data_IF_271759777670
#
_entry.id   IF_271759777670
#
_cell.length_a   1.000
_cell.length_b   1.000
_cell.length_c   1.000
_cell.angle_alpha   90.00
_cell.angle_beta   90.00
_cell.angle_gamma   90.00
#
_symmetry.space_group_name_H-M   'P 1'
#
loop_
_entity.id
_entity.type
_entity.pdbx_description
1 polymer ?
#
# COMPACT_ATOMS: atom_id res chain seq x y z
N UNK A 1 -15.66 -11.84 -22.44
CA UNK A 1 -14.67 -12.38 -21.85
C UNK A 1 -13.28 -12.06 -21.24
N UNK A 2 -12.91 -11.20 -22.18
CA UNK A 2 -11.94 -10.27 -21.61
C UNK A 2 -12.20 -8.88 -20.75
N UNK A 3 -13.74 -8.70 -20.43
CA UNK A 3 -13.91 -7.03 -19.50
C UNK A 3 -14.44 -8.30 -18.46
N UNK A 4 -15.21 -9.07 -18.49
CA UNK A 4 -15.71 -10.25 -16.63
C UNK A 4 -14.06 -10.53 -16.08
N UNK A 5 -12.97 -11.05 -16.74
CA UNK A 5 -11.58 -11.08 -16.07
C UNK A 5 -11.40 -9.87 -15.72
N UNK A 6 -11.15 -8.62 -16.68
CA UNK A 6 -10.69 -7.36 -16.24
C UNK A 6 -11.68 -6.58 -14.50
N UNK A 7 -13.06 -7.09 -14.27
CA UNK A 7 -13.89 -6.69 -13.60
C UNK A 7 -13.05 -7.73 -12.14
N UNK A 8 -13.18 -9.05 -12.64
CA UNK A 8 -12.55 -9.93 -11.10
C UNK A 8 -11.37 -9.77 -10.98
N UNK A 9 -10.38 -8.65 -11.63
CA UNK A 9 -8.94 -8.18 -11.19
C UNK A 9 -8.94 -7.46 -10.18
N UNK A 10 -9.72 -6.51 -10.84
CA UNK A 10 -10.04 -4.73 -10.31
C UNK A 10 -10.90 -5.31 -8.57
N UNK A 11 -11.62 -6.30 -8.61
CA UNK A 11 -12.84 -6.63 -7.60
C UNK A 11 -11.87 -7.63 -6.27
N UNK A 12 -10.73 -8.17 -6.94
CA UNK A 12 -10.12 -9.30 -6.18
C UNK A 12 -9.29 -8.11 -5.40
N UNK A 13 -8.47 -7.03 -5.96
CA UNK A 13 -7.52 -6.33 -5.33
C UNK A 13 -8.57 -5.24 -4.30
N UNK A 14 -9.59 -5.03 -4.86
CA UNK A 14 -10.27 -4.01 -3.72
C UNK A 14 -10.64 -4.85 -2.28
N UNK A 15 -10.89 -6.38 -2.45
CA UNK A 15 -11.02 -7.04 -1.68
C UNK A 15 -9.43 -7.26 -0.66
N UNK A 16 -8.76 -7.81 -1.32
CA UNK A 16 -6.89 -8.08 -0.82
C UNK A 16 -7.02 -6.44 -0.06
N UNK A 17 -7.31 -5.27 -0.03
CA UNK A 17 -7.53 -3.65 0.32
C UNK A 17 -8.19 -3.51 1.32
N UNK A 18 -9.11 -4.24 1.68
CA UNK A 18 -10.01 -4.33 2.64
C UNK A 18 -9.47 -4.98 4.04
N UNK A 19 -9.85 -6.32 3.25
CA UNK A 19 -8.78 -7.24 4.38
C UNK A 19 -7.39 -6.63 4.99
N UNK A 20 -6.32 -5.96 4.52
CA UNK A 20 -5.14 -5.23 4.67
C UNK A 20 -5.50 -4.12 5.21
N UNK A 21 -6.78 -3.39 5.08
CA UNK A 21 -6.91 -2.16 5.95
C UNK A 21 -8.00 -2.41 7.30
N UNK A 22 -8.30 -3.60 7.42
CA UNK A 22 -8.76 -4.17 9.06
C UNK A 22 -7.61 -4.31 9.67
N UNK A 23 -6.68 -5.10 8.85
CA UNK A 23 -5.57 -5.66 9.84
C UNK A 23 -4.49 -4.26 10.03
N UNK A 24 -4.50 -3.43 9.37
CA UNK A 24 -3.57 -2.16 9.82
C UNK A 24 -4.17 -1.48 10.83
N UNK A 25 -5.77 -1.21 10.49
CA UNK A 25 -6.66 -0.77 11.88
C UNK A 25 -6.55 -1.42 12.90
N UNK A 26 -6.42 -2.58 13.22
CA UNK A 26 -6.20 -4.01 14.67
C UNK A 26 -5.18 -3.32 15.13
N UNK A 27 -3.39 -3.30 13.95
CA UNK A 27 -2.53 -3.21 14.52
C UNK A 27 -2.32 -1.75 15.10
N UNK A 28 -2.65 -0.54 14.76
CA UNK A 28 -3.13 0.84 15.48
C UNK A 28 -3.33 0.51 16.33
N UNK A 29 -4.82 0.19 16.97
CA UNK A 29 -5.44 0.09 17.53
C UNK A 29 -4.40 -0.72 18.65
N UNK A 30 -3.70 -1.61 18.53
CA UNK A 30 -3.12 -2.54 19.60
C UNK A 30 -1.41 -1.89 19.65
N UNK A 31 -1.22 -0.93 18.64
CA UNK A 31 -0.25 0.10 19.70
C UNK A 31 -1.15 1.18 20.58
N UNK A 32 -1.95 1.96 20.06
CA UNK A 32 -2.09 2.74 21.09
C UNK A 32 -2.58 1.98 22.19
N UNK A 33 -3.31 0.94 22.61
CA UNK A 33 -3.58 0.39 23.53
C UNK A 33 -2.04 0.01 25.05
N UNK A 34 -0.93 -0.13 24.03
CA UNK A 34 0.12 -0.81 24.13
C UNK A 34 1.27 0.58 24.67
N UNK A 35 1.15 1.57 24.00
CA UNK A 35 1.60 2.96 24.54
C UNK A 35 0.51 3.49 25.47
N UNK A 36 -0.24 3.32 26.27
CA UNK A 36 -0.43 3.37 27.30
C UNK A 36 -1.62 5.12 27.11
N UNK A 37 -2.02 5.21 26.07
CA UNK A 37 -3.17 6.12 25.22
C UNK A 37 -2.52 7.63 25.85
N UNK A 38 -1.55 8.21 25.80
CA UNK A 38 -0.59 9.08 25.51
C UNK A 38 -1.07 10.04 24.54
N UNK A 39 -1.08 9.66 23.35
CA UNK A 39 -1.36 10.02 22.15
C UNK A 39 -3.11 10.42 22.29
N UNK A 40 -3.74 11.11 21.66
CA UNK A 40 -5.09 11.43 21.20
C UNK A 40 -5.82 10.28 20.54
N UNK A 41 -6.39 8.79 21.15
CA UNK A 41 -6.57 8.28 20.09
C UNK A 41 -7.52 8.64 19.37
N UNK A 42 -8.25 9.48 19.45
CA UNK A 42 -9.30 9.96 18.20
C UNK A 42 -8.55 10.62 17.29
N UNK A 43 -7.60 11.43 17.37
CA UNK A 43 -6.61 12.03 15.97
C UNK A 43 -5.51 10.51 15.52
N UNK A 44 -5.33 10.33 16.39
CA UNK A 44 -4.42 9.05 15.97
C UNK A 44 -5.12 7.92 14.92
N UNK A 45 -6.69 8.08 15.38
CA UNK A 45 -7.75 6.68 14.33
C UNK A 45 -7.84 7.49 13.52
N UNK A 46 -8.12 8.88 13.27
CA UNK A 46 -8.59 9.90 12.64
C UNK A 46 -7.84 9.85 11.35
N UNK A 47 -6.39 10.74 11.78
CA UNK A 47 -5.29 10.67 10.63
C UNK A 47 -5.18 9.17 10.16
N UNK A 48 -4.40 8.19 10.52
CA UNK A 48 -3.82 6.89 10.26
C UNK A 48 -5.40 5.81 9.79
N UNK A 49 -6.22 5.85 9.91
CA UNK A 49 -7.32 5.21 9.85
C UNK A 49 -7.52 5.58 8.40
N UNK A 50 -8.39 6.97 8.28
CA UNK A 50 -8.72 7.15 7.20
C UNK A 50 -7.85 7.71 5.80
N UNK A 51 -6.73 7.48 6.40
CA UNK A 51 -5.69 7.81 5.05
C UNK A 51 -5.15 6.17 4.87
N UNK A 52 -5.28 5.30 5.64
CA UNK A 52 -5.06 3.92 5.41
C UNK A 52 -6.16 3.31 4.90
N UNK A 53 -7.64 3.61 5.08
CA UNK A 53 -8.28 3.38 4.35
C UNK A 53 -8.52 3.72 2.72
N UNK A 54 -8.51 4.91 2.58
CA UNK A 54 -8.34 5.53 1.29
C UNK A 54 -6.95 5.12 0.39
N UNK A 55 -5.74 4.47 1.04
CA UNK A 55 -4.57 4.32 0.40
C UNK A 55 -4.98 2.86 -0.24
N UNK A 56 -5.73 1.85 1.00
CA UNK A 56 -5.86 0.81 0.60
C UNK A 56 -6.90 -0.14 -0.38
N UNK A 57 -8.02 1.00 -0.22
CA UNK A 57 -8.81 0.43 -0.80
C UNK A 57 -8.89 1.02 -1.99
N UNK A 58 -8.37 2.41 -2.29
CA UNK A 58 -8.71 3.26 -3.56
C UNK A 58 -7.32 3.21 -4.66
N UNK A 59 -6.24 3.82 -3.76
CA UNK A 59 -5.03 3.64 -4.51
C UNK A 59 -4.24 2.24 -4.67
N UNK A 60 -4.30 1.32 -3.61
CA UNK A 60 -3.25 0.55 -3.81
C UNK A 60 -3.96 -0.36 -4.32
N UNK A 61 -5.32 -0.76 -4.73
CA UNK A 61 -5.72 -1.82 -6.03
C UNK A 61 -5.52 -0.97 -7.41
N UNK A 62 -5.80 0.33 -7.78
CA UNK A 62 -5.77 1.34 -8.84
C UNK A 62 -3.97 1.10 -9.07
N UNK A 63 -3.21 1.43 -8.25
CA UNK A 63 -1.94 1.34 -8.60
C UNK A 63 -0.99 -0.17 -8.87
N UNK A 64 -1.85 -1.24 -8.05
CA UNK A 64 -1.77 -2.46 -8.14
C UNK A 64 -1.94 -2.99 -9.70
N UNK A 65 -3.08 -2.61 -10.34
CA UNK A 65 -3.50 -2.90 -11.60
C UNK A 65 -2.72 -1.96 -12.32
N UNK A 66 -2.11 -1.60 -12.81
CA UNK A 66 -0.97 -0.44 -13.63
C UNK A 66 0.10 -1.51 -13.26
N UNK A 67 0.17 -1.05 -12.07
CA UNK A 67 2.08 -2.48 -12.44
C UNK A 67 1.75 -3.21 -12.85
N UNK A 68 0.77 -4.52 -12.65
CA UNK A 68 0.42 -5.75 -13.65
C UNK A 68 0.60 -5.53 -14.97
N UNK A 69 -0.24 -4.29 -15.33
CA UNK A 69 -0.35 -4.24 -16.83
C UNK A 69 1.27 -3.73 -17.28
N UNK A 70 2.01 -2.62 -16.62
CA UNK A 70 3.58 -2.08 -17.16
C UNK A 70 4.24 -3.59 -17.37
N UNK A 71 4.13 -4.47 -15.97
CA UNK A 71 4.97 -5.67 -16.04
C UNK A 71 4.39 -6.63 -17.26
N UNK A 72 3.28 -6.59 -17.31
CA UNK A 72 2.67 -7.36 -18.50
C UNK A 72 3.41 -7.31 -20.01
N UNK A 73 3.34 -5.74 -20.28
CA UNK A 73 4.06 -4.71 -21.23
C UNK A 73 5.18 -4.98 -21.62
N UNK A 74 6.13 -4.30 -20.42
CA UNK A 74 7.34 -4.54 -20.44
C UNK A 74 8.14 -5.79 -20.78
N UNK A 75 7.83 -7.12 -20.17
CA UNK A 75 8.78 -8.43 -20.09
C UNK A 75 7.97 -9.55 -20.35
N UNK A 76 8.17 -10.39 -20.78
CA UNK A 76 8.32 -11.38 -21.62
C UNK A 76 7.77 -12.70 -20.90
N UNK A 77 8.91 -12.73 -20.05
CA UNK A 77 9.06 -13.94 -19.14
C UNK A 77 8.27 -13.76 -17.56
N UNK A 78 7.92 -14.62 -17.11
CA UNK A 78 7.55 -14.32 -16.21
C UNK A 78 7.91 -14.62 -14.83
N UNK A 79 9.36 -14.84 -14.45
CA UNK A 79 10.06 -14.21 -13.62
C UNK A 79 9.90 -12.66 -13.15
N UNK A 80 10.51 -12.81 -15.13
CA UNK A 80 10.86 -10.71 -14.42
C UNK A 80 9.48 -10.17 -14.43
N UNK A 81 8.27 -10.35 -14.50
CA UNK A 81 7.16 -10.01 -14.69
C UNK A 81 6.87 -9.62 -12.72
N UNK A 82 6.99 -10.92 -12.51
CA UNK A 82 6.83 -10.50 -11.05
C UNK A 82 7.75 -9.63 -10.04
N UNK A 83 9.17 -9.99 -10.79
CA UNK A 83 9.77 -9.20 -9.58
C UNK A 83 9.59 -7.43 -10.31
N UNK A 84 9.30 -7.04 -11.60
CA UNK A 84 8.67 -5.94 -12.17
C UNK A 84 7.55 -5.54 -11.14
N UNK A 85 6.51 -6.39 -11.22
CA UNK A 85 5.56 -5.93 -10.46
C UNK A 85 5.39 -5.87 -8.72
N UNK A 86 6.80 -6.77 -8.48
CA UNK A 86 7.21 -6.01 -7.09
C UNK A 86 7.44 -4.81 -7.17
N UNK A 87 8.89 -4.65 -7.53
CA UNK A 87 9.86 -2.97 -7.70
C UNK A 87 8.50 -2.01 -7.77
N UNK A 88 7.63 -1.80 -8.80
CA UNK A 88 6.74 -1.23 -9.10
C UNK A 88 5.43 -1.18 -7.82
N UNK A 89 5.23 -1.75 -6.99
CA UNK A 89 4.76 -1.93 -5.77
C UNK A 89 5.30 -1.25 -4.49
N UNK A 90 6.58 -1.45 -4.91
CA UNK A 90 7.29 -1.17 -3.94
C UNK A 90 7.85 0.74 -4.04
N UNK A 91 7.81 1.00 -5.46
CA UNK A 91 7.98 2.06 -5.84
C UNK A 91 6.66 3.42 -5.51
N UNK A 92 5.53 2.33 -5.69
CA UNK A 92 3.80 3.05 -5.18
C UNK A 92 3.86 3.51 -3.74
N UNK A 93 4.71 2.53 -2.79
CA UNK A 93 4.95 2.85 -1.60
C UNK A 93 5.45 3.93 -1.38
N UNK A 94 6.90 4.35 -1.60
CA UNK A 94 7.44 5.21 -1.82
C UNK A 94 6.40 6.57 -2.29
N UNK A 95 6.19 6.53 -3.27
CA UNK A 95 4.99 7.53 -3.96
C UNK A 95 4.05 7.94 -3.18
N UNK A 96 3.37 7.11 -2.20
CA UNK A 96 2.31 6.95 -1.17
C UNK A 96 3.17 7.62 -0.31
N UNK A 97 3.83 7.76 -0.25
CA UNK A 97 4.27 9.00 1.06
C UNK A 97 4.59 9.99 0.96
N UNK A 98 5.02 10.40 0.04
CA UNK A 98 5.10 11.67 -0.52
C UNK A 98 4.04 12.36 -0.63
N UNK A 99 2.86 11.63 -1.44
CA UNK A 99 1.09 12.57 -1.47
C UNK A 99 1.08 12.26 -0.35
N UNK A 100 0.65 11.81 0.79
CA UNK A 100 0.43 11.72 1.87
C UNK A 100 1.03 13.14 2.57
N UNK A 101 2.11 12.96 2.43
CA UNK A 101 3.04 14.16 3.62
C UNK A 101 2.74 15.44 2.45
N UNK A 102 2.40 15.71 1.33
CA UNK A 102 1.89 16.61 0.67
C UNK A 102 0.87 17.39 0.74
N UNK A 103 -0.34 16.29 1.08
CA UNK A 103 -1.60 16.77 1.35
C UNK A 103 -1.72 16.83 2.88
N UNK A 104 -1.36 16.16 3.57
CA UNK A 104 -1.93 16.11 5.43
C UNK A 104 -0.72 17.08 5.56
N UNK A 105 0.57 17.61 5.39
CA UNK A 105 0.92 18.29 5.83
C UNK A 105 2.21 18.87 4.74
N UNK A 106 1.55 20.34 4.59
CA UNK A 106 2.38 20.61 3.33
C UNK A 106 3.31 21.48 3.95
N UNK A 107 3.15 21.85 5.41
CA UNK A 107 4.59 22.47 6.48
C UNK A 107 5.86 21.30 6.17
N UNK A 108 5.71 20.42 6.73
CA UNK A 108 6.77 18.95 6.74
C UNK A 108 7.37 18.88 5.26
N UNK A 109 6.19 19.07 4.55
CA UNK A 109 7.11 18.99 2.97
C UNK A 109 8.32 19.59 2.97
N UNK A 110 7.74 21.04 2.94
CA UNK A 110 8.93 22.16 3.12
C UNK A 110 10.08 21.67 3.77
N UNK A 111 10.14 21.03 5.51
CA UNK A 111 10.88 20.43 6.15
C UNK A 111 11.61 19.46 5.63
N UNK A 112 10.94 18.34 4.47
CA UNK A 112 11.73 17.13 4.14
C UNK A 112 12.38 17.58 3.12
N UNK A 113 12.49 18.72 2.11
CA UNK A 113 14.09 19.10 1.50
C UNK A 113 14.99 20.01 1.92
N UNK A 114 14.25 20.26 3.21
CA UNK A 114 15.26 21.14 4.16
C UNK A 114 16.95 20.84 4.39
N UNK A 115 17.46 21.66 4.34
CA UNK A 115 19.21 21.26 4.60
C UNK A 115 19.38 20.62 6.02
N UNK A 116 18.37 20.43 7.02
CA UNK A 116 17.78 20.44 8.38
C UNK A 116 17.30 18.98 8.48
N UNK A 117 17.24 18.22 7.28
CA UNK A 117 16.28 16.51 6.94
C UNK A 117 17.51 16.02 8.06
N UNK A 118 16.77 15.19 9.60
CA UNK A 118 17.08 13.71 9.42
C UNK A 118 17.12 13.01 8.61
N UNK A 119 17.88 12.25 7.67
CA UNK A 119 17.86 11.49 6.46
C UNK A 119 17.44 10.35 7.57
N UNK A 120 18.09 9.81 8.64
CA UNK A 120 17.28 8.46 9.39
C UNK A 120 16.06 8.69 9.50
N UNK A 121 15.34 9.11 10.35
CA UNK A 121 14.01 9.50 9.70
C UNK A 121 13.36 9.17 8.62
N UNK A 122 14.01 10.06 7.65
CA UNK A 122 13.45 10.04 6.02
C UNK A 122 13.61 8.48 5.61
N UNK A 123 14.49 7.56 5.78
CA UNK A 123 14.91 6.38 5.33
C UNK A 123 13.85 5.39 6.41
N UNK A 124 13.17 5.83 7.55
CA UNK A 124 12.19 4.62 8.15
C UNK A 124 10.74 4.75 7.75
N UNK A 125 10.80 6.33 7.48
CA UNK A 125 9.57 6.46 6.53
C UNK A 125 9.27 5.64 5.46
N UNK A 126 10.45 6.00 4.76
CA UNK A 126 10.65 4.93 3.69
C UNK A 126 10.16 3.64 3.68
N UNK A 127 10.74 2.92 4.66
CA UNK A 127 10.52 1.88 5.09
C UNK A 127 9.06 1.47 5.61
N UNK A 128 8.61 2.13 6.50
CA UNK A 128 7.33 2.19 6.83
C UNK A 128 6.19 2.09 5.24
N UNK A 129 6.59 2.92 4.64
CA UNK A 129 5.56 2.80 3.54
C UNK A 129 5.61 1.85 2.30
N UNK A 130 6.82 0.93 2.34
CA UNK A 130 7.05 -0.26 1.74
C UNK A 130 6.29 -1.44 1.80
N UNK A 131 6.78 -1.47 3.29
CA UNK A 131 6.14 -2.52 3.99
C UNK A 131 4.77 -2.91 4.00
N UNK A 132 3.33 -1.73 3.92
CA UNK A 132 2.27 -2.07 3.43
C UNK A 132 1.78 -2.42 1.79
N UNK A 133 2.71 -1.97 0.99
CA UNK A 133 3.04 -1.93 -0.61
C UNK A 133 3.61 -3.64 -1.12
N UNK A 134 4.08 -4.06 -0.10
CA UNK A 134 4.91 -5.59 -0.44
C UNK A 134 3.64 -6.48 0.03
N UNK A 135 2.96 -5.92 1.89
CA UNK A 135 1.84 -6.86 2.18
C UNK A 135 0.44 -6.86 1.06
N UNK A 136 0.20 -5.92 0.31
CA UNK A 136 -0.75 -5.94 -0.57
C UNK A 136 -0.11 -6.79 -1.49
N UNK A 137 0.86 -6.78 -2.19
CA UNK A 137 1.52 -7.20 -3.72
C UNK A 137 1.37 -8.87 -2.86
N UNK A 138 2.48 -9.30 -1.76
CA UNK A 138 2.32 -10.83 -1.74
C UNK A 138 0.41 -10.95 -1.49
N UNK A 139 -0.41 -10.34 -0.84
CA UNK A 139 -1.91 -10.95 -0.62
C UNK A 139 -2.33 -11.20 -1.65
N UNK A 140 -2.25 -9.82 -2.59
CA UNK A 140 -3.40 -10.08 -3.94
C UNK A 140 -2.70 -11.27 -4.52
N UNK A 141 -1.19 -11.39 -4.68
CA UNK A 141 -0.57 -12.82 -5.22
C UNK A 141 -0.85 -13.93 -4.57
N UNK A 142 -1.21 -14.32 -3.69
CA UNK A 142 -1.50 -15.80 -2.76
C UNK A 142 -3.05 -15.87 -2.76
N UNK A 143 -3.74 -14.36 -2.98
CA UNK A 143 -5.19 -14.82 -3.58
C UNK A 143 -5.27 -15.19 -4.68
N UNK A 144 -4.60 -14.78 -5.71
CA UNK A 144 -4.72 -15.09 -6.81
C UNK A 144 -4.60 -16.83 -7.10
N UNK A 145 -3.44 -17.06 -6.74
CA UNK A 145 -3.21 -18.50 -6.90
C UNK A 145 -3.91 -19.20 -5.70
N UNK A 146 -4.70 -18.74 -4.93
CA UNK A 146 -6.21 -19.64 -3.98
C UNK A 146 -6.81 -20.04 -4.71
N UNK A 147 -7.32 -18.85 -6.23
CA UNK A 147 -8.69 -18.80 -7.03
C UNK A 147 -8.11 -19.71 -8.04
N UNK A 148 -7.14 -19.42 -8.37
CA UNK A 148 -6.58 -20.27 -9.66
C UNK A 148 -6.37 -22.13 -9.17
N UNK A 149 -6.54 -22.73 -7.89
CA UNK A 149 -6.61 -23.91 -7.25
C UNK A 149 -7.94 -24.14 -7.12
N UNK A 150 -9.36 -23.41 -6.95
CA UNK A 150 -10.53 -23.46 -6.91
C UNK A 150 -11.16 -23.99 -8.26
N UNK A 151 -10.51 -23.28 -8.84
CA UNK A 151 -11.14 -22.92 -10.94
C UNK A 151 -10.82 -24.61 -11.36
N UNK A 152 -9.32 -25.49 -11.12
CA UNK A 152 -9.04 -26.02 -11.60
C UNK A 152 -9.68 -28.22 -10.89
#
# INVERSE_FOLDING_TARGET
MYTLLKKITLLRKVIVGGFLSIGFLLMVLVNTIILGGKVMLKDYFIVFGLTSIISLLIIAPLWSALSDFISERTTKHYKNKVIMSCLLHLLGGILMLFFITVILDPGSYRNFFSVDVNYSLMILYMFYSMVPALAFWLADRLFLQYINKQIQ
#
